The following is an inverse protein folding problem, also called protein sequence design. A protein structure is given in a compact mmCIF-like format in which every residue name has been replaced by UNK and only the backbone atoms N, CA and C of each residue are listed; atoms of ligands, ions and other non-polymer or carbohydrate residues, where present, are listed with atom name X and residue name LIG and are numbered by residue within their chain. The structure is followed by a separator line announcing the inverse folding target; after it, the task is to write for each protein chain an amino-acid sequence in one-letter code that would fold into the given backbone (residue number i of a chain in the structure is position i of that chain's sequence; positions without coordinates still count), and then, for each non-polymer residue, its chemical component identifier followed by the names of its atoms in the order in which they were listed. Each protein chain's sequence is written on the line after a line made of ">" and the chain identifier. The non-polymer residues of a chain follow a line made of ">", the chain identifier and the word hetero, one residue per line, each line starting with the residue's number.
data_IF_999658622645
#
_entry.id   IF_999658622645
#
_cell.length_a   1.000
_cell.length_b   1.000
_cell.length_c   1.000
_cell.angle_alpha   90.00
_cell.angle_beta   90.00
_cell.angle_gamma   90.00
#
_symmetry.space_group_name_H-M   'P 1'
#
loop_
_entity.id
_entity.type
_entity.pdbx_description
1 polymer ?
#
# COMPACT_ATOMS: atom_id res chain seq x y z
N UNK A 1 7.49 1.84 2.10
CA UNK A 1 5.81 2.18 2.75
C UNK A 1 5.45 0.86 3.12
N UNK A 2 4.36 0.85 4.26
CA UNK A 2 3.83 -0.26 4.95
C UNK A 2 2.71 -0.40 4.24
N UNK A 3 2.42 -1.68 4.12
CA UNK A 3 1.44 -1.57 2.97
C UNK A 3 -0.18 -2.59 4.80
N UNK A 4 -0.73 -1.90 5.19
CA UNK A 4 -1.75 -2.19 6.18
C UNK A 4 -2.71 -3.34 5.42
N UNK A 5 -2.89 -3.54 4.72
CA UNK A 5 -4.12 -4.58 4.08
C UNK A 5 -2.81 -6.22 4.45
N UNK A 6 -1.59 -6.21 3.71
CA UNK A 6 -1.16 -7.13 3.90
C UNK A 6 -0.72 -7.53 5.44
N UNK A 7 -0.09 -6.09 6.50
CA UNK A 7 -0.26 -6.47 7.86
C UNK A 7 -1.53 -7.04 8.70
N UNK A 8 -2.82 -6.46 7.87
CA UNK A 8 -3.92 -6.74 8.72
C UNK A 8 -3.78 -8.61 8.58
N UNK A 9 -3.94 -8.84 7.09
CA UNK A 9 -4.23 -10.02 6.63
C UNK A 9 -2.98 -10.89 7.68
N UNK A 10 -1.69 -10.65 7.73
CA UNK A 10 -0.89 -11.20 8.58
C UNK A 10 -0.84 -10.97 10.57
N UNK A 11 -1.32 -10.51 11.16
CA UNK A 11 -2.47 -10.20 11.98
C UNK A 11 -3.25 -11.39 12.26
N UNK A 12 -4.28 -11.13 11.44
CA UNK A 12 -5.07 -12.54 11.12
C UNK A 12 -4.63 -13.87 11.00
N UNK A 13 -3.70 -14.08 10.60
CA UNK A 13 -2.86 -15.16 10.53
C UNK A 13 -2.45 -15.71 11.67
N UNK A 14 -1.65 -14.96 12.22
CA UNK A 14 -0.32 -14.84 13.52
C UNK A 14 -1.58 -15.57 14.60
N UNK A 15 -3.05 -14.12 14.62
CA UNK A 15 -4.37 -14.47 16.06
C UNK A 15 -4.87 -15.86 16.09
N UNK A 16 -5.05 -16.41 14.93
CA UNK A 16 -5.67 -17.79 14.25
C UNK A 16 -4.55 -18.80 14.30
N UNK A 17 -3.22 -18.63 14.01
CA UNK A 17 -2.19 -19.63 14.60
C UNK A 17 -2.30 -19.73 15.88
N UNK A 18 -2.48 -18.64 16.72
CA UNK A 18 -2.49 -18.71 18.25
C UNK A 18 -3.67 -19.35 18.89
N UNK A 19 -4.70 -19.80 18.48
CA UNK A 19 -6.00 -20.14 18.19
C UNK A 19 -7.30 -18.85 19.25
N UNK A 20 -6.69 -17.85 19.12
CA UNK A 20 -7.42 -16.53 19.55
C UNK A 20 -8.28 -15.94 18.81
N UNK A 21 -9.57 -15.33 19.17
CA UNK A 21 -10.49 -14.89 18.58
C UNK A 21 -10.33 -13.76 18.44
N UNK A 22 -11.20 -12.71 17.64
CA UNK A 22 -10.73 -11.26 17.96
C UNK A 22 -10.92 -10.58 19.19
N UNK A 23 -12.17 -11.34 20.17
CA UNK A 23 -12.31 -10.61 20.91
C UNK A 23 -11.04 -11.05 22.44
N UNK A 24 -10.15 -12.34 22.46
CA UNK A 24 -9.22 -12.47 23.33
C UNK A 24 -8.25 -11.57 22.76
N UNK A 25 -7.91 -11.27 21.75
CA UNK A 25 -6.60 -10.60 21.37
C UNK A 25 -6.86 -9.08 21.63
N UNK A 26 -8.66 -8.48 21.67
CA UNK A 26 -8.68 -6.89 22.26
C UNK A 26 -8.96 -7.07 23.38
N UNK A 27 -9.00 -8.15 24.60
CA UNK A 27 -8.80 -7.98 25.36
C UNK A 27 -7.54 -8.17 26.23
N UNK A 28 -6.50 -8.58 25.67
CA UNK A 28 -5.22 -8.65 25.69
C UNK A 28 -4.56 -7.30 25.74
N UNK A 29 -5.34 -6.42 24.30
CA UNK A 29 -4.37 -5.23 23.87
C UNK A 29 -5.44 -4.41 24.31
N UNK A 30 -5.86 -4.70 25.80
CA UNK A 30 -7.20 -3.08 26.32
C UNK A 30 -7.68 -2.59 24.96
N UNK A 31 -8.09 -2.87 24.22
CA UNK A 31 -9.08 -2.49 22.68
C UNK A 31 -10.63 -3.00 22.81
N UNK A 32 -11.18 -2.70 21.60
CA UNK A 32 -12.36 -3.15 21.64
C UNK A 32 -12.16 -4.21 20.20
N UNK A 33 -12.80 -5.49 20.03
CA UNK A 33 -12.79 -6.58 18.74
C UNK A 33 -13.28 -5.18 17.93
N UNK A 34 -13.69 -4.20 17.37
CA UNK A 34 -13.93 -3.48 16.66
C UNK A 34 -12.84 -3.20 15.79
N UNK A 35 -12.28 -2.59 16.97
CA UNK A 35 -10.65 -2.11 16.31
C UNK A 35 -9.44 -3.33 16.27
N UNK A 36 -9.82 -3.90 16.54
CA UNK A 36 -8.79 -5.14 15.74
C UNK A 36 -9.79 -5.74 14.04
N UNK A 37 -10.63 -5.87 14.49
CA UNK A 37 -11.48 -6.40 12.86
C UNK A 37 -10.77 -4.99 11.89
N UNK A 38 -11.03 -3.75 12.17
CA UNK A 38 -10.55 -2.43 10.96
C UNK A 38 -9.07 -2.96 11.31
N UNK A 39 -8.07 -3.25 11.99
CA UNK A 39 -6.98 -3.76 11.71
C UNK A 39 -6.30 -4.95 10.87
N UNK A 40 -7.25 -5.72 11.06
CA UNK A 40 -7.35 -6.57 10.04
C UNK A 40 -7.71 -6.58 8.67
N UNK A 41 -8.54 -6.30 8.67
CA UNK A 41 -9.13 -5.93 6.99
C UNK A 41 -8.17 -4.60 6.67
N UNK A 42 -7.46 -3.85 7.16
CA UNK A 42 -6.53 -2.68 6.49
C UNK A 42 -7.11 -0.96 6.34
N UNK A 43 -7.70 -0.98 6.94
CA UNK A 43 -8.48 0.36 7.46
C UNK A 43 -8.12 1.26 8.35
N UNK A 44 -7.77 0.36 9.36
CA UNK A 44 -7.11 1.22 10.33
C UNK A 44 -5.52 0.87 10.96
N UNK A 45 -4.87 1.81 11.72
CA UNK A 45 -3.24 1.41 11.97
C UNK A 45 -3.10 1.46 13.39
N UNK A 46 -2.57 -0.05 14.05
CA UNK A 46 -2.67 -0.25 15.47
C UNK A 46 -1.38 1.13 15.66
N UNK A 47 -1.41 1.58 16.96
CA UNK A 47 -0.06 2.58 17.59
C UNK A 47 1.05 1.68 17.36
N UNK A 48 1.92 2.45 17.66
CA UNK A 48 3.49 1.73 17.90
C UNK A 48 3.52 0.95 18.92
N UNK A 49 2.69 1.66 20.14
CA UNK A 49 2.49 0.50 21.60
C UNK A 49 1.86 -0.57 21.41
N UNK A 50 0.66 -0.56 20.46
CA UNK A 50 -0.06 -1.92 19.81
C UNK A 50 1.13 -2.80 19.21
N UNK A 51 1.68 -2.66 18.08
CA UNK A 51 2.44 -3.29 17.68
C UNK A 51 3.59 -3.98 18.26
N UNK A 52 4.43 -3.55 19.13
CA UNK A 52 4.74 -3.93 20.42
C UNK A 52 4.72 -4.90 21.10
N UNK A 53 3.46 -4.77 21.44
CA UNK A 53 2.61 -5.41 22.22
C UNK A 53 2.23 -6.99 21.67
N UNK A 54 1.87 -6.39 20.42
CA UNK A 54 1.56 -7.68 19.20
C UNK A 54 2.84 -8.58 18.63
N UNK A 55 4.23 -8.11 18.30
CA UNK A 55 5.49 -8.62 18.64
C UNK A 55 5.26 -9.53 19.77
N UNK A 56 5.36 -9.01 21.32
CA UNK A 56 5.41 -9.48 22.22
C UNK A 56 4.56 -11.05 22.03
N UNK A 57 3.05 -10.87 22.07
CA UNK A 57 2.13 -11.94 21.88
C UNK A 57 2.22 -13.02 21.04
N UNK A 58 2.20 -12.85 19.55
CA UNK A 58 2.86 -13.32 18.59
C UNK A 58 4.24 -14.15 19.16
N UNK A 59 5.48 -13.39 19.78
CA UNK A 59 6.93 -14.01 19.46
C UNK A 59 7.75 -13.61 18.00
N UNK A 60 7.05 -12.67 17.41
CA UNK A 60 8.11 -12.52 16.03
C UNK A 60 9.11 -11.22 16.09
N UNK A 61 9.18 -10.81 15.09
CA UNK A 61 9.60 -9.24 15.36
C UNK A 61 8.68 -7.92 14.66
N UNK A 62 8.75 -7.31 14.88
CA UNK A 62 8.12 -5.88 14.45
C UNK A 62 8.20 -5.88 12.85
N UNK A 63 9.27 -6.28 12.35
CA UNK A 63 9.62 -5.98 10.75
C UNK A 63 8.51 -7.27 9.92
N UNK A 64 8.46 -8.30 11.23
CA UNK A 64 8.38 -9.35 9.95
C UNK A 64 6.68 -8.89 10.07
N UNK A 65 6.06 -8.70 11.24
CA UNK A 65 4.48 -8.71 11.68
C UNK A 65 4.40 -7.32 10.88
N UNK A 66 4.99 -5.88 10.06
CA UNK A 66 4.64 -5.25 9.58
C UNK A 66 5.10 -5.65 7.95
N UNK A 67 5.01 -6.76 7.77
CA UNK A 67 5.76 -7.03 6.67
C UNK A 67 7.01 -6.81 5.53
N UNK A 68 7.85 -5.98 6.48
CA UNK A 68 9.07 -4.78 6.44
C UNK A 68 10.24 -5.85 5.30
N UNK A 69 9.74 -7.24 5.55
CA UNK A 69 11.19 -7.94 5.04
C UNK A 69 10.42 -9.02 3.99
N UNK A 70 9.21 -9.09 3.69
CA UNK A 70 8.06 -9.58 2.60
C UNK A 70 8.57 -9.44 1.10
N UNK A 71 9.14 -10.20 0.31
CA UNK A 71 9.16 -9.90 -1.00
C UNK A 71 7.16 -9.86 -1.70
N UNK A 72 7.31 -8.30 -2.13
CA UNK A 72 6.14 -7.49 -2.83
C UNK A 72 6.09 -8.57 -3.78
N UNK A 73 4.47 -9.19 -4.08
CA UNK A 73 4.08 -9.92 -5.35
C UNK A 73 2.72 -8.99 -5.33
N UNK A 74 2.84 -8.19 -7.12
CA UNK A 74 1.29 -7.94 -7.36
C UNK A 74 0.92 -9.04 -8.57
N UNK A 75 -0.04 -8.98 -8.25
CA UNK A 75 -0.89 -9.31 -9.47
C UNK A 75 -0.95 -8.80 -11.07
N UNK A 76 -0.50 -10.02 -11.79
CA UNK A 76 -0.03 -9.44 -13.03
C UNK A 76 -1.57 -8.60 -13.94
N UNK A 77 -2.55 -9.40 -13.50
CA UNK A 77 -3.94 -8.59 -14.68
C UNK A 77 -4.90 -7.86 -13.27
N UNK A 78 -4.31 -7.49 -12.31
CA UNK A 78 -4.80 -5.88 -11.15
C UNK A 78 -3.93 -6.38 -10.38
N UNK A 79 -3.22 -4.75 -10.48
CA UNK A 79 -2.30 -4.37 -9.57
C UNK A 79 -2.21 -4.09 -8.29
N UNK A 80 -3.92 -3.56 -8.28
CA UNK A 80 -4.54 -3.37 -6.88
C UNK A 80 -4.67 -4.29 -5.97
N UNK A 81 -4.82 -5.52 -6.20
CA UNK A 81 -5.50 -6.66 -5.84
C UNK A 81 -4.82 -6.93 -4.44
N UNK A 82 -4.86 -6.72 -3.08
CA UNK A 82 -4.47 -7.12 -2.24
C UNK A 82 -3.97 -6.07 -1.35
N UNK A 83 -3.40 -4.96 -2.34
CA UNK A 83 -2.89 -3.72 -1.39
C UNK A 83 -3.59 -2.54 -1.75
N UNK A 84 -3.01 -1.21 -1.17
CA UNK A 84 -3.75 -0.06 -1.27
C UNK A 84 -3.39 0.74 -2.65
N UNK A 85 -4.15 1.41 -2.64
CA UNK A 85 -4.17 2.23 -3.85
C UNK A 85 -2.37 3.00 -3.77
N UNK A 86 -2.55 4.04 -3.07
CA UNK A 86 -1.30 4.48 -2.51
C UNK A 86 -0.05 3.69 -2.17
N UNK A 87 -0.02 2.43 -1.80
CA UNK A 87 1.03 0.98 -1.63
C UNK A 87 1.64 0.88 -3.44
N UNK A 88 0.71 0.75 -4.02
CA UNK A 88 0.89 0.45 -5.38
C UNK A 88 1.42 1.87 -6.27
N UNK A 89 1.08 3.21 -6.02
CA UNK A 89 1.64 4.13 -6.32
C UNK A 89 2.99 4.41 -6.06
N UNK A 90 3.48 4.14 -5.09
CA UNK A 90 4.74 4.71 -4.25
C UNK A 90 5.74 3.63 -4.69
N UNK A 91 5.18 2.08 -4.91
CA UNK A 91 5.43 0.79 -5.83
C UNK A 91 6.03 1.14 -7.27
N UNK A 92 5.45 1.83 -7.72
CA UNK A 92 5.66 2.53 -9.01
C UNK A 92 6.60 3.41 -9.23
N UNK A 93 6.57 4.23 -8.78
CA UNK A 93 7.22 5.31 -8.29
C UNK A 93 8.47 4.94 -7.67
N UNK A 94 8.70 3.99 -6.73
CA UNK A 94 9.88 3.38 -6.36
C UNK A 94 10.78 2.68 -7.00
N UNK A 95 10.01 1.90 -8.61
CA UNK A 95 10.66 1.03 -8.98
C UNK A 95 10.78 -0.30 -8.78
N UNK A 96 9.72 -0.85 -7.54
CA UNK A 96 9.61 -2.00 -6.85
C UNK A 96 8.52 -2.58 -7.91
N UNK A 97 7.85 -1.94 -8.39
CA UNK A 97 6.33 -2.42 -9.62
C UNK A 97 7.22 -1.80 -11.04
N UNK A 98 7.29 -2.40 -11.83
CA UNK A 98 7.16 -1.96 -13.38
C UNK A 98 6.16 -2.45 -13.81
N UNK A 99 5.67 -1.26 -14.57
CA UNK A 99 4.69 -1.21 -15.50
C UNK A 99 4.34 -0.48 -16.71
N UNK A 100 3.74 -0.76 -17.79
CA UNK A 100 3.72 0.49 -18.84
C UNK A 100 2.44 1.06 -18.74
N UNK A 101 3.66 2.78 -18.08
CA UNK A 101 2.44 3.15 -17.17
C UNK A 101 1.40 3.74 -18.44
N UNK A 102 1.67 4.53 -19.72
CA UNK A 102 0.94 4.83 -21.08
C UNK A 102 -0.48 3.60 -20.97
N UNK A 103 0.28 2.30 -21.11
CA UNK A 103 -1.20 1.72 -21.15
C UNK A 103 -2.06 1.42 -20.15
N UNK A 104 -1.51 1.75 -18.83
CA UNK A 104 -2.28 1.54 -17.26
C UNK A 104 -2.62 2.61 -16.89
N UNK A 105 -2.32 4.06 -17.19
CA UNK A 105 -2.47 5.26 -17.14
C UNK A 105 -4.26 5.77 -16.48
N UNK A 106 -5.15 4.73 -17.57
CA UNK A 106 -6.66 4.92 -17.13
C UNK A 106 -7.02 4.27 -15.66
N UNK A 107 -6.42 3.27 -15.36
CA UNK A 107 -6.68 3.11 -14.29
C UNK A 107 -6.28 4.25 -12.93
N UNK A 108 -5.74 5.17 -13.04
CA UNK A 108 -5.36 5.72 -11.68
C UNK A 108 -6.32 6.99 -11.81
N UNK A 109 -6.81 7.54 -10.72
CA UNK A 109 -7.32 8.81 -10.29
C UNK A 109 -6.88 9.72 -10.77
N UNK A 110 -7.42 11.00 -10.73
CA UNK A 110 -6.80 12.09 -11.28
C UNK A 110 -5.75 12.86 -10.20
N UNK A 111 -6.18 12.40 -8.93
CA UNK A 111 -5.41 12.64 -7.69
C UNK A 111 -3.98 11.79 -8.11
N UNK A 112 -4.11 10.02 -8.35
CA UNK A 112 -2.80 9.60 -8.71
C UNK A 112 -2.17 9.52 -9.71
N UNK A 113 -3.20 9.83 -10.35
CA UNK A 113 -2.30 10.29 -11.83
C UNK A 113 -1.09 11.53 -12.07
N UNK A 114 -1.44 12.53 -10.94
CA UNK A 114 -1.01 13.81 -10.34
C UNK A 114 0.33 13.63 -10.01
N UNK A 115 0.01 12.46 -8.82
CA UNK A 115 1.34 12.15 -8.17
C UNK A 115 1.99 11.07 -8.96
N UNK A 116 2.04 10.28 -10.26
CA UNK A 116 3.14 9.76 -11.04
C UNK A 116 3.74 10.79 -11.96
N UNK A 117 2.38 11.64 -12.57
CA UNK A 117 3.34 13.01 -13.00
C UNK A 117 4.20 13.75 -12.55
N UNK A 118 3.73 14.09 -11.24
CA UNK A 118 4.95 14.55 -10.59
C UNK A 118 6.27 14.02 -10.45
N UNK A 119 6.41 12.82 -10.12
CA UNK A 119 7.50 11.58 -10.38
C UNK A 119 8.10 11.53 -11.54
N UNK A 120 7.64 11.69 -12.62
CA UNK A 120 7.83 11.65 -14.19
C UNK A 120 8.53 13.13 -14.05
N UNK A 121 8.25 14.31 -13.85
CA UNK A 121 8.76 15.26 -14.19
C UNK A 121 9.87 15.79 -12.92
N UNK A 122 10.17 14.96 -12.05
CA UNK A 122 11.00 15.23 -11.06
C UNK A 122 11.76 14.09 -11.60
N UNK A 123 11.56 13.36 -12.65
CA UNK A 123 12.90 12.47 -12.54
C UNK A 123 13.23 11.14 -11.86
N UNK A 124 12.19 10.38 -10.84
CA UNK A 124 11.85 9.67 -10.00
C UNK A 124 11.38 8.57 -11.13
N UNK A 125 10.38 8.78 -12.13
CA UNK A 125 10.25 7.71 -12.97
C UNK A 125 9.66 8.08 -14.31
N UNK A 126 10.64 7.14 -14.84
CA UNK A 126 10.77 6.95 -16.27
C UNK A 126 9.43 6.76 -17.25
N UNK A 127 9.03 7.46 -18.12
CA UNK A 127 7.76 6.52 -19.04
C UNK A 127 8.22 6.99 -20.68
N UNK A 128 7.91 6.53 -21.37
CA UNK A 128 7.70 7.14 -22.65
C UNK A 128 6.80 7.94 -22.56
N UNK A 129 7.30 9.36 -22.60
CA UNK A 129 6.36 10.37 -22.97
C UNK A 129 5.25 10.87 -24.22
N UNK A 130 6.14 10.26 -25.24
CA UNK A 130 5.66 10.41 -26.33
C UNK A 130 4.02 9.31 -26.82
N UNK A 131 4.45 8.38 -25.55
CA UNK A 131 3.05 7.31 -25.47
C UNK A 131 1.73 8.05 -24.29
N UNK A 132 2.54 8.77 -23.77
CA UNK A 132 1.95 9.36 -22.52
C UNK A 132 1.02 10.07 -22.75
N UNK A 133 1.70 11.14 -23.92
CA UNK A 133 0.89 12.37 -24.16
C UNK A 133 -1.04 12.47 -24.95
N UNK A 134 -0.76 11.63 -25.35
CA UNK A 134 -2.04 11.18 -25.73
C UNK A 134 -3.19 10.72 -24.75
N UNK A 135 -2.90 10.01 -23.78
CA UNK A 135 -3.71 9.80 -22.89
C UNK A 135 -3.92 10.74 -21.87
N UNK A 136 -3.40 12.00 -22.06
CA UNK A 136 -3.48 12.68 -21.07
C UNK A 136 -4.59 14.16 -21.39
N UNK A 137 -4.99 14.63 -20.44
CA UNK A 137 -5.70 15.66 -20.10
C UNK A 137 -5.02 17.22 -20.78
N UNK A 138 -5.66 18.24 -21.28
CA UNK A 138 -4.94 19.09 -21.24
C UNK A 138 -3.94 20.19 -20.37
N UNK A 139 -4.66 19.96 -18.76
CA UNK A 139 -4.21 20.22 -18.07
C UNK A 139 -3.11 19.32 -17.42
N UNK A 140 -2.80 17.87 -17.10
CA UNK A 140 -1.88 17.13 -17.21
C UNK A 140 -0.38 17.35 -18.07
N UNK A 141 -1.37 17.90 -19.60
CA UNK A 141 0.16 17.73 -20.25
C UNK A 141 1.13 19.32 -20.52
N UNK A 142 0.56 20.09 -19.83
CA UNK A 142 0.75 21.41 -19.43
C UNK A 142 1.74 21.18 -18.07
N UNK A 143 1.11 20.37 -16.88
CA UNK A 143 1.82 20.43 -15.81
C UNK A 143 3.02 19.71 -16.12
N UNK A 144 2.75 18.70 -17.14
CA UNK A 144 4.18 18.02 -17.53
C UNK A 144 5.19 18.74 -18.23
N UNK A 145 4.58 19.53 -19.01
CA UNK A 145 5.53 20.67 -19.34
C UNK A 145 6.67 21.52 -18.60
N UNK A 146 5.70 21.71 -17.83
CA UNK A 146 6.29 23.01 -17.12
C UNK A 146 5.58 24.35 -17.38
N UNK A 147 4.79 23.93 -18.15
CA UNK A 147 3.84 25.61 -18.70
C UNK A 147 2.71 25.66 -18.08
N UNK A 148 2.90 27.35 -17.15
CA UNK A 148 2.26 27.96 -16.43
C UNK A 148 0.52 28.22 -17.06
#
# INVERSE_FOLDING_TARGET
>A
MIDFIQVGKKLANYRKQNNMTQDDLASMLFVTRQLISKWEKGVGVPSLDVVIELSKIFKVSIEDLLCLNDEEKFDKEDIFKGHTRLFVIESIISKKLDIDLPSNFYRFSLEERMMLLKAVKEGRLDTDISRLKPVLTIGEYHFLKGDK
#
